data_IF_832869061201
#
_entry.id   IF_832869061201
#
_cell.length_a   1.000
_cell.length_b   1.000
_cell.length_c   1.000
_cell.angle_alpha   90.00
_cell.angle_beta   90.00
_cell.angle_gamma   90.00
#
_symmetry.space_group_name_H-M   'P 1'
#
loop_
_entity.id
_entity.type
_entity.pdbx_description
1 polymer ?
#
# COMPACT_ATOMS: atom_id res chain seq x y z
N UNK A 1 11.98 -3.77 -23.65
CA UNK A 1 11.42 -2.32 -23.54
C UNK A 1 11.33 -2.18 -21.69
N UNK A 2 11.39 -1.05 -21.77
CA UNK A 2 11.29 -0.75 -19.85
C UNK A 2 10.13 -0.41 -20.02
N UNK A 3 8.53 -1.55 -19.34
CA UNK A 3 7.44 -0.51 -19.12
C UNK A 3 7.38 0.82 -18.60
N UNK A 4 6.41 1.32 -19.12
CA UNK A 4 6.11 2.62 -18.20
C UNK A 4 5.79 2.12 -16.98
N UNK A 5 5.92 2.82 -15.63
CA UNK A 5 5.39 2.31 -14.55
C UNK A 5 3.82 3.40 -14.87
N UNK A 6 2.84 2.90 -14.67
CA UNK A 6 1.33 3.44 -14.91
C UNK A 6 1.26 4.19 -13.25
N UNK A 7 0.29 4.79 -12.61
CA UNK A 7 -0.10 5.54 -11.77
C UNK A 7 -0.24 4.58 -10.72
N UNK A 8 -1.01 3.12 -11.23
CA UNK A 8 -1.26 2.64 -10.64
C UNK A 8 -0.09 1.99 -9.72
N UNK A 9 1.03 1.29 -10.44
CA UNK A 9 2.38 0.88 -9.99
C UNK A 9 3.39 1.81 -9.07
N UNK A 10 2.97 3.18 -9.38
CA UNK A 10 3.53 4.37 -8.48
C UNK A 10 2.72 4.06 -7.11
N UNK A 11 1.48 3.76 -7.81
CA UNK A 11 0.38 3.99 -5.85
C UNK A 11 0.99 2.92 -5.09
N UNK A 12 1.32 1.55 -5.49
CA UNK A 12 1.45 0.31 -4.96
C UNK A 12 2.74 0.33 -4.10
N UNK A 13 3.62 1.25 -4.31
CA UNK A 13 5.22 1.69 -4.42
C UNK A 13 4.47 2.37 -2.88
N UNK A 14 3.66 3.39 -2.87
CA UNK A 14 3.95 4.19 -1.92
C UNK A 14 2.68 3.56 -0.70
N UNK A 15 2.56 2.15 -1.37
CA UNK A 15 1.05 1.62 -0.06
C UNK A 15 1.97 0.65 0.32
N UNK A 16 3.26 0.13 -0.31
CA UNK A 16 4.33 -0.88 0.86
C UNK A 16 4.78 -1.04 1.75
N UNK A 17 4.58 -1.21 3.14
CA UNK A 17 4.80 -1.42 4.65
C UNK A 17 6.23 -1.76 4.76
N UNK A 18 6.95 -2.21 3.28
CA UNK A 18 8.58 -2.92 3.59
C UNK A 18 9.31 -1.36 3.39
N UNK A 19 8.69 -0.38 2.86
CA UNK A 19 9.79 0.55 3.15
C UNK A 19 10.06 1.47 4.40
N UNK A 20 9.06 1.58 5.20
CA UNK A 20 9.06 1.50 6.28
C UNK A 20 9.93 1.13 7.21
N UNK A 21 10.92 -0.35 6.61
CA UNK A 21 11.23 -1.70 7.54
C UNK A 21 10.31 -2.05 8.51
N UNK A 22 8.70 -2.38 7.97
CA UNK A 22 7.71 -3.15 8.73
C UNK A 22 8.48 -4.45 8.22
N UNK A 23 8.57 -5.31 9.61
CA UNK A 23 8.80 -6.73 9.48
C UNK A 23 9.80 -6.94 9.21
N UNK A 24 10.72 -7.85 8.55
CA UNK A 24 11.69 -8.38 8.77
C UNK A 24 12.93 -7.76 7.47
N UNK A 25 12.32 -6.53 7.31
CA UNK A 25 12.96 -5.97 5.98
C UNK A 25 14.00 -4.84 6.65
N UNK A 26 14.50 -4.37 5.47
CA UNK A 26 15.45 -2.83 6.08
C UNK A 26 14.59 -1.77 5.53
N UNK A 27 15.00 -0.73 6.53
CA UNK A 27 14.27 0.36 6.37
C UNK A 27 15.07 1.43 5.18
N UNK A 28 14.14 1.45 4.07
CA UNK A 28 14.27 2.12 2.71
C UNK A 28 14.23 3.87 3.33
N UNK A 29 13.14 4.15 3.91
CA UNK A 29 13.01 5.25 4.20
C UNK A 29 11.96 5.71 5.70
N UNK A 30 12.27 6.63 6.45
CA UNK A 30 12.01 7.41 7.28
C UNK A 30 10.77 6.94 7.12
N UNK A 31 9.82 6.87 8.91
CA UNK A 31 8.38 6.58 9.03
C UNK A 31 7.53 7.86 8.90
N UNK A 32 8.23 8.84 9.22
CA UNK A 32 7.99 10.57 8.60
C UNK A 32 7.41 10.53 7.19
N UNK A 33 8.20 10.26 6.32
CA UNK A 33 8.58 10.39 5.11
C UNK A 33 7.27 9.15 4.57
N UNK A 34 7.49 8.27 4.92
CA UNK A 34 6.54 7.17 5.24
C UNK A 34 4.66 7.73 5.01
N UNK A 35 4.70 8.07 6.01
CA UNK A 35 3.53 8.72 6.75
C UNK A 35 2.94 10.05 6.15
N UNK A 36 3.84 10.74 5.69
CA UNK A 36 3.74 11.79 5.11
C UNK A 36 3.11 11.90 3.49
N UNK A 37 3.55 10.81 3.00
CA UNK A 37 3.30 10.36 1.76
C UNK A 37 2.06 9.64 1.50
N UNK A 38 1.78 8.83 2.64
CA UNK A 38 0.36 8.07 2.97
C UNK A 38 -0.74 9.27 3.30
N UNK A 39 -0.63 10.55 3.97
CA UNK A 39 -1.50 11.08 3.99
C UNK A 39 -2.21 11.61 2.98
N UNK A 40 -1.07 12.27 1.80
CA UNK A 40 -1.16 12.86 0.38
C UNK A 40 -2.04 11.82 -0.12
N UNK A 41 -2.05 10.76 -0.05
CA UNK A 41 -2.46 9.77 -0.63
C UNK A 41 -3.54 9.51 -0.57
N UNK A 42 -3.86 9.40 0.70
CA UNK A 42 -5.46 9.29 1.49
C UNK A 42 -6.00 10.82 1.25
N UNK A 43 -5.76 11.95 0.83
CA UNK A 43 -6.39 13.00 -0.11
C UNK A 43 -6.81 13.20 -1.05
N UNK A 44 -6.09 12.16 -2.13
CA UNK A 44 -5.92 12.04 -3.04
C UNK A 44 -7.43 10.92 -3.52
N UNK A 45 -7.20 9.38 -2.84
CA UNK A 45 -8.06 8.76 -3.42
C UNK A 45 -8.88 8.47 -2.78
N UNK A 46 -9.36 8.82 -1.26
CA UNK A 46 -10.24 8.82 -0.48
C UNK A 46 -10.05 7.74 0.66
N UNK A 47 -10.25 7.84 1.99
CA UNK A 47 -9.54 7.26 3.05
C UNK A 47 -10.31 5.52 2.83
N UNK A 48 -11.47 5.29 2.38
CA UNK A 48 -12.27 4.31 2.13
C UNK A 48 -11.09 2.90 1.28
N UNK A 49 -10.74 3.54 -0.15
CA UNK A 49 -10.39 3.17 -1.06
C UNK A 49 -9.04 2.87 -0.65
N UNK A 50 -8.01 3.71 -0.09
CA UNK A 50 -6.74 3.95 0.45
C UNK A 50 -6.83 2.73 1.95
N UNK A 51 -7.51 2.42 2.20
CA UNK A 51 -7.77 1.31 3.56
C UNK A 51 -7.79 -0.26 2.75
N UNK A 52 -8.45 -0.37 1.62
CA UNK A 52 -8.80 -1.63 0.99
C UNK A 52 -7.65 -1.88 0.57
N UNK A 53 -7.01 -0.84 -0.29
CA UNK A 53 -5.57 -1.41 -0.76
C UNK A 53 -4.24 -1.71 0.13
N UNK A 54 -4.37 -0.55 1.02
CA UNK A 54 -3.49 -1.36 2.16
C UNK A 54 -3.84 -2.32 2.73
N UNK A 55 -5.20 -2.95 2.90
CA UNK A 55 -5.21 -4.03 3.49
C UNK A 55 -5.05 -5.45 3.02
N UNK A 56 -5.00 -5.56 1.31
CA UNK A 56 -4.33 -6.26 0.37
C UNK A 56 -2.99 -6.36 0.28
N UNK A 57 -2.36 -5.02 0.04
CA UNK A 57 -0.83 -4.99 0.31
C UNK A 57 -0.30 -5.38 1.33
N UNK A 58 -0.84 -5.59 2.86
CA UNK A 58 -0.72 -6.10 4.34
C UNK A 58 -0.66 -7.31 4.15
N UNK A 59 -1.96 -7.67 3.46
CA UNK A 59 -1.87 -9.67 3.50
C UNK A 59 -1.09 -9.89 2.61
N UNK A 60 -1.04 -9.46 1.34
CA UNK A 60 0.70 -10.21 0.28
C UNK A 60 1.70 -10.19 0.65
N UNK A 61 1.50 -8.75 2.00
CA UNK A 61 3.78 -8.67 2.27
C UNK A 61 3.52 -9.93 3.16
N UNK A 62 2.88 -9.84 4.39
CA UNK A 62 2.74 -10.86 5.83
C UNK A 62 2.42 -12.02 5.51
N UNK A 63 1.60 -12.74 4.26
CA UNK A 63 0.75 -13.90 4.68
C UNK A 63 -0.88 -13.54 5.13
N UNK A 64 -1.10 -13.08 5.32
CA UNK A 64 -3.01 -13.17 5.43
C UNK A 64 -3.23 -12.97 4.23
N UNK A 65 -4.28 -14.13 4.52
CA UNK A 65 -5.86 -14.15 3.77
C UNK A 65 -7.02 -12.84 3.82
N UNK A 66 -6.66 -12.09 2.60
CA UNK A 66 -8.13 -10.91 3.11
C UNK A 66 -9.16 -11.70 2.12
N UNK A 67 -10.17 -11.96 3.48
CA UNK A 67 -11.81 -12.53 2.64
C UNK A 67 -12.03 -11.56 2.02
N UNK A 68 -11.98 -11.29 0.74
CA UNK A 68 -12.96 -10.60 0.56
C UNK A 68 -14.54 -10.96 0.49
N UNK A 69 -15.26 -10.09 1.04
CA UNK A 69 -16.50 -9.88 1.74
C UNK A 69 -17.22 -9.37 0.56
N UNK A 70 -17.22 -9.95 -0.88
CA UNK A 70 -18.47 -9.96 -1.51
C UNK A 70 -19.98 -10.87 -1.08
N UNK A 71 -20.37 -10.01 -0.70
CA UNK A 71 -21.75 -10.48 -0.39
C UNK A 71 -22.53 -10.50 -1.43
N UNK A 72 -23.41 -12.03 -1.97
CA UNK A 72 -23.80 -12.49 -2.84
C UNK A 72 -25.19 -12.12 -2.75
N UNK A 73 -25.46 -11.11 -3.93
CA UNK A 73 -26.75 -10.52 -4.47
C UNK A 73 -28.04 -11.26 -4.31
#
# INVERSE_FOLDING_TARGET
MGDKLSEEDVRDIVHNPVYPGLGPFPKIISDEKWIEANAVAIEREGKEEYLRKLLEVLGETFGGTVESSEEPV
#
